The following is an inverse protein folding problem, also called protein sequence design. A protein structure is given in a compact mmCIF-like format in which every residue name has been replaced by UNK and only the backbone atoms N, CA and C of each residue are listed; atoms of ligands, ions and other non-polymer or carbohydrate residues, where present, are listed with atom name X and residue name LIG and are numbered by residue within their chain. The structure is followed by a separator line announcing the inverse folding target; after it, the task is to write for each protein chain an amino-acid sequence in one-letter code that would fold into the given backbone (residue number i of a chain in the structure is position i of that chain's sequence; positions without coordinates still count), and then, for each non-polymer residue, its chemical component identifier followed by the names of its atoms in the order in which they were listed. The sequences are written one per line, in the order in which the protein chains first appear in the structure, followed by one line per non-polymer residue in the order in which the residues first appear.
data_IF_529320088930
#
_entry.id   IF_529320088930
#
_cell.length_a   1.000
_cell.length_b   1.000
_cell.length_c   1.000
_cell.angle_alpha   90.00
_cell.angle_beta   90.00
_cell.angle_gamma   90.00
#
_symmetry.space_group_name_H-M   'P 1'
#
loop_
_entity.id
_entity.type
_entity.pdbx_description
1 polymer ?
#
# COMPACT_ATOMS: atom_id res chain seq x y z
N UNK A 1 11.53 -14.19 29.10
CA UNK A 1 12.20 -12.72 28.33
C UNK A 1 11.50 -13.35 27.19
N UNK A 2 10.45 -13.52 26.61
CA UNK A 2 9.34 -13.26 25.74
C UNK A 2 10.20 -12.65 24.52
N UNK A 3 10.55 -13.43 23.20
CA UNK A 3 11.08 -12.87 22.61
C UNK A 3 10.05 -12.00 21.67
N UNK A 4 10.19 -9.91 21.39
CA UNK A 4 10.09 -9.44 21.00
C UNK A 4 10.30 -9.75 19.55
N UNK A 5 9.35 -10.81 18.77
CA UNK A 5 9.43 -10.97 17.66
C UNK A 5 8.89 -9.73 17.00
N UNK A 6 9.95 -8.28 16.79
CA UNK A 6 9.32 -7.11 16.10
C UNK A 6 9.13 -6.82 14.94
N UNK A 7 7.66 -6.78 14.44
CA UNK A 7 6.88 -6.92 13.32
C UNK A 7 8.46 -6.14 12.30
N UNK A 8 9.28 -6.97 11.59
CA UNK A 8 9.79 -6.46 10.37
C UNK A 8 9.34 -4.98 9.96
N UNK A 9 8.15 -5.57 9.29
CA UNK A 9 7.00 -4.80 8.34
C UNK A 9 6.87 -2.92 8.96
N UNK A 10 6.53 -3.57 10.46
CA UNK A 10 6.64 -2.12 11.22
C UNK A 10 7.32 -1.23 11.51
N UNK A 11 8.33 -2.40 11.54
CA UNK A 11 9.84 -1.37 12.09
C UNK A 11 10.30 -0.88 10.52
N UNK A 12 10.23 -1.09 9.46
CA UNK A 12 10.44 -0.59 7.79
C UNK A 12 9.59 1.02 7.81
N UNK A 13 8.29 0.06 8.41
CA UNK A 13 7.17 1.85 8.39
C UNK A 13 7.93 2.67 9.40
N UNK A 14 8.05 2.71 10.38
CA UNK A 14 8.56 3.34 11.28
C UNK A 14 9.22 4.21 11.17
N UNK A 15 10.66 3.11 10.40
CA UNK A 15 12.08 4.37 10.18
C UNK A 15 11.96 4.99 8.95
N UNK A 16 11.17 4.77 7.87
CA UNK A 16 10.53 5.28 6.54
C UNK A 16 9.97 6.63 7.45
N UNK A 17 8.82 6.52 7.98
CA UNK A 17 8.07 7.52 8.91
C UNK A 17 9.05 8.75 9.83
N UNK A 18 9.81 8.16 10.26
CA UNK A 18 10.81 9.11 11.49
C UNK A 18 11.75 9.74 10.18
N UNK A 19 12.50 9.03 8.96
CA UNK A 19 12.70 9.64 7.75
C UNK A 19 12.37 11.08 7.39
N UNK A 20 10.97 10.76 6.70
CA UNK A 20 10.08 11.76 6.46
C UNK A 20 10.12 13.57 7.48
N UNK A 21 9.81 12.68 9.10
CA UNK A 21 9.77 13.73 10.28
C UNK A 21 10.72 14.16 9.85
N UNK A 22 12.38 13.63 9.96
CA UNK A 22 13.52 14.25 10.14
C UNK A 22 13.61 15.79 8.68
N UNK A 23 13.24 14.76 7.89
CA UNK A 23 13.52 15.89 6.42
C UNK A 23 12.49 16.77 6.60
N UNK A 24 11.76 16.78 7.10
CA UNK A 24 10.30 17.92 6.61
C UNK A 24 10.96 18.82 8.08
N UNK A 25 11.74 18.34 9.47
CA UNK A 25 11.27 19.34 10.65
C UNK A 25 12.32 20.90 9.86
N UNK A 26 11.88 21.58 10.75
CA UNK A 26 12.56 22.77 11.00
C UNK A 26 14.11 23.48 10.61
N UNK A 27 14.71 22.49 11.37
CA UNK A 27 15.93 22.80 11.21
C UNK A 27 16.71 21.66 10.04
N UNK A 28 16.11 21.05 9.44
CA UNK A 28 16.58 20.59 8.39
C UNK A 28 15.87 21.07 6.85
N UNK A 29 15.09 20.14 6.06
CA UNK A 29 14.32 20.89 5.33
C UNK A 29 13.38 21.21 5.25
N UNK A 30 12.65 21.08 6.76
CA UNK A 30 11.07 22.30 6.32
C UNK A 30 11.12 23.74 6.82
N UNK A 31 9.56 23.64 5.33
CA UNK A 31 9.70 24.92 4.50
C UNK A 31 10.43 24.94 3.56
N UNK A 32 11.01 24.70 3.39
CA UNK A 32 12.22 24.57 1.56
C UNK A 32 11.22 24.90 0.54
N UNK A 33 9.97 24.50 0.43
CA UNK A 33 9.40 24.09 -0.58
C UNK A 33 8.66 25.77 -1.00
N UNK A 34 8.40 26.80 0.16
CA UNK A 34 8.56 28.00 0.30
C UNK A 34 9.52 29.05 -0.41
N UNK A 35 10.89 28.52 0.02
CA UNK A 35 11.91 28.84 -0.83
C UNK A 35 12.20 28.16 -2.19
N UNK A 36 11.34 27.90 -2.86
CA UNK A 36 11.65 26.82 -4.09
C UNK A 36 10.73 27.36 -5.47
N UNK A 37 11.02 28.11 -6.13
CA UNK A 37 10.58 28.65 -7.53
C UNK A 37 10.68 27.64 -8.71
N UNK A 38 9.16 27.37 -9.15
CA UNK A 38 8.32 25.95 -10.04
C UNK A 38 9.00 27.58 -11.57
N UNK A 39 10.25 26.38 -12.09
CA UNK A 39 10.63 27.11 -13.36
C UNK A 39 9.39 26.74 -14.45
N UNK A 40 9.43 25.76 -14.75
CA UNK A 40 8.67 24.98 -15.52
C UNK A 40 7.98 23.78 -14.82
N UNK A 41 6.73 23.38 -15.90
CA UNK A 41 6.30 22.45 -14.58
C UNK A 41 6.08 21.29 -16.38
N UNK A 42 6.06 21.45 -17.39
CA UNK A 42 5.77 20.49 -18.33
C UNK A 42 6.69 20.41 -19.64
N UNK A 43 6.74 19.10 -20.41
CA UNK A 43 6.92 17.97 -20.53
C UNK A 43 7.49 17.56 -19.02
N UNK A 44 8.42 18.36 -18.24
CA UNK A 44 9.48 17.64 -17.15
C UNK A 44 9.29 19.13 -15.95
N UNK A 45 8.81 18.86 -14.82
CA UNK A 45 9.01 19.98 -13.40
C UNK A 45 10.50 20.45 -13.84
N UNK A 46 10.88 21.47 -13.79
CA UNK A 46 12.24 21.91 -13.21
C UNK A 46 11.91 23.23 -12.00
N UNK A 47 12.84 23.31 -11.07
CA UNK A 47 12.36 24.18 -9.88
C UNK A 47 13.73 24.61 -10.00
N UNK A 48 14.01 25.77 -8.64
CA UNK A 48 15.03 26.60 -8.39
C UNK A 48 14.73 26.70 -7.06
N UNK A 49 15.40 25.93 -6.85
CA UNK A 49 15.87 26.61 -5.15
C UNK A 49 16.76 27.60 -5.01
N UNK A 50 15.86 28.57 -3.54
CA UNK A 50 16.55 29.45 -3.58
C UNK A 50 17.39 29.35 -1.90
N UNK A 51 19.00 28.75 -2.29
CA UNK A 51 19.63 28.92 -0.97
C UNK A 51 19.95 30.01 -0.09
N UNK A 52 19.99 30.80 -0.47
CA UNK A 52 20.45 31.93 0.41
C UNK A 52 19.02 32.33 0.80
N UNK A 53 18.06 32.80 0.32
CA UNK A 53 16.51 33.12 1.29
C UNK A 53 16.00 31.87 1.86
N UNK A 54 16.40 30.57 1.95
CA UNK A 54 15.86 29.23 2.58
C UNK A 54 17.12 29.85 4.09
N UNK A 55 18.67 29.81 3.59
CA UNK A 55 19.69 30.09 5.05
C UNK A 55 19.47 31.31 5.78
N UNK A 56 18.80 32.12 5.27
CA UNK A 56 17.94 33.81 5.78
C UNK A 56 16.77 33.29 6.62
N UNK A 57 16.16 32.39 6.13
CA UNK A 57 14.66 32.24 7.30
C UNK A 57 14.66 30.92 8.23
N UNK A 58 16.30 30.83 8.55
CA UNK A 58 16.70 30.14 9.70
C UNK A 58 17.50 30.81 10.73
N UNK A 59 17.13 30.37 11.95
CA UNK A 59 17.60 31.33 13.17
C UNK A 59 19.07 30.85 13.35
N UNK A 60 19.32 29.42 13.15
CA UNK A 60 20.91 29.24 13.67
C UNK A 60 21.08 27.62 12.65
N UNK A 61 21.35 27.66 11.35
CA UNK A 61 21.32 26.27 10.58
C UNK A 61 22.48 25.74 11.04
N UNK A 62 21.93 24.78 10.89
CA UNK A 62 22.98 23.57 11.23
C UNK A 62 24.43 23.24 10.56
N UNK A 63 25.59 22.97 10.82
CA UNK A 63 25.92 22.68 9.65
C UNK A 63 25.80 21.80 8.70
N UNK A 64 25.51 20.50 9.27
CA UNK A 64 24.55 19.78 8.00
C UNK A 64 23.73 19.88 7.18
N UNK A 65 22.75 21.18 7.69
CA UNK A 65 21.50 21.65 7.04
C UNK A 65 22.35 22.52 5.99
N UNK A 66 23.64 23.15 6.44
CA UNK A 66 23.96 23.90 5.46
C UNK A 66 24.81 23.54 3.92
N UNK A 67 25.43 22.50 4.45
CA UNK A 67 25.85 21.56 3.40
C UNK A 67 25.11 20.68 2.11
N UNK A 68 23.81 20.16 3.28
CA UNK A 68 22.97 19.28 2.39
C UNK A 68 21.96 20.29 1.64
N UNK A 69 21.45 21.62 2.14
CA UNK A 69 20.77 22.23 1.25
C UNK A 69 21.53 23.17 -0.12
N UNK A 70 22.99 22.34 0.09
CA UNK A 70 23.70 23.08 -1.40
C UNK A 70 23.70 22.07 -2.34
N UNK A 71 23.56 20.55 -2.24
CA UNK A 71 23.37 19.93 -3.07
C UNK A 71 22.10 19.52 -3.79
N UNK A 72 22.80 19.01 -4.92
CA UNK A 72 21.77 18.36 -6.04
C UNK A 72 20.06 17.84 -5.77
N UNK A 73 20.66 16.98 -4.61
CA UNK A 73 19.40 16.01 -3.80
C UNK A 73 18.59 17.06 -3.52
N UNK A 74 18.63 18.40 -3.10
CA UNK A 74 17.43 19.13 -2.85
C UNK A 74 16.82 19.79 -3.35
N UNK A 75 17.60 20.09 -4.84
CA UNK A 75 16.89 20.31 -5.78
C UNK A 75 16.08 19.22 -6.68
N UNK A 76 16.56 18.28 -7.02
CA UNK A 76 15.61 16.82 -7.15
C UNK A 76 14.42 16.70 -6.31
N UNK A 77 14.78 16.66 -4.99
CA UNK A 77 13.71 16.61 -3.89
C UNK A 77 12.66 17.55 -3.96
N UNK A 78 13.12 18.90 -3.82
CA UNK A 78 11.65 20.23 -4.89
C UNK A 78 11.43 20.13 -5.89
N UNK A 79 12.01 19.30 -6.88
CA UNK A 79 11.13 18.70 -8.39
C UNK A 79 9.75 18.03 -7.98
N UNK A 80 10.36 16.95 -7.39
CA UNK A 80 9.45 15.64 -6.86
C UNK A 80 8.20 15.94 -5.66
N UNK A 81 8.46 16.97 -4.65
CA UNK A 81 7.43 17.72 -4.23
C UNK A 81 6.68 18.42 -4.93
N UNK A 82 6.52 18.73 -6.55
CA UNK A 82 5.78 19.45 -6.78
C UNK A 82 4.58 18.11 -7.34
N UNK A 83 4.59 17.19 -7.31
CA UNK A 83 3.93 16.03 -7.05
C UNK A 83 4.54 14.29 -6.53
N UNK A 84 4.28 14.54 -5.04
CA UNK A 84 4.82 13.55 -4.46
C UNK A 84 4.25 12.26 -3.92
N UNK A 85 4.29 10.75 -5.15
CA UNK A 85 4.10 9.89 -4.89
C UNK A 85 3.86 8.94 -3.67
N UNK A 86 4.75 9.03 -2.72
CA UNK A 86 4.92 8.95 -1.30
C UNK A 86 3.66 9.38 -0.59
N UNK A 87 3.13 8.01 0.07
CA UNK A 87 2.10 8.91 0.91
C UNK A 87 2.14 8.98 2.62
N UNK A 88 3.49 8.46 3.10
CA UNK A 88 4.30 8.98 4.23
C UNK A 88 4.23 10.37 4.03
N UNK A 89 4.94 11.21 3.35
CA UNK A 89 5.27 12.57 2.89
C UNK A 89 4.06 13.21 3.05
N UNK A 90 2.73 12.95 2.39
CA UNK A 90 1.57 13.37 2.23
C UNK A 90 0.53 13.42 3.04
N UNK A 91 0.72 12.30 4.46
CA UNK A 91 -0.10 12.25 5.15
C UNK A 91 0.25 12.56 6.96
N UNK A 92 1.87 12.58 7.07
CA UNK A 92 2.85 13.04 8.20
C UNK A 92 2.26 13.79 9.12
N UNK A 93 1.98 14.91 8.34
CA UNK A 93 1.45 16.55 8.62
C UNK A 93 0.02 16.55 9.24
N UNK A 94 -0.69 14.99 9.01
CA UNK A 94 -2.20 14.99 9.07
C UNK A 94 -2.58 14.56 10.93
N UNK A 95 -3.30 14.74 11.89
CA UNK A 95 -3.34 15.16 13.32
C UNK A 95 -3.50 13.73 13.31
N UNK A 96 -3.70 12.54 12.71
CA UNK A 96 -3.92 10.96 12.81
C UNK A 96 -3.30 10.36 11.97
N UNK A 97 -2.10 9.77 12.18
CA UNK A 97 -1.29 9.07 11.38
C UNK A 97 -1.91 7.44 11.59
N UNK A 98 -2.56 6.83 10.84
CA UNK A 98 -2.61 5.48 10.83
C UNK A 98 -2.22 4.85 9.92
N UNK A 99 -0.84 3.87 10.51
CA UNK A 99 -0.39 2.78 10.29
C UNK A 99 -0.82 2.18 8.87
N UNK A 100 -2.03 1.46 9.72
CA UNK A 100 -2.71 0.75 8.51
C UNK A 100 -2.85 1.27 7.22
N UNK A 101 -3.35 2.60 7.17
CA UNK A 101 -3.39 3.14 5.80
C UNK A 101 -2.45 3.20 5.13
N UNK A 102 -0.93 3.90 5.53
CA UNK A 102 0.11 3.99 4.99
C UNK A 102 0.69 3.01 4.07
N UNK A 103 0.43 2.06 5.13
CA UNK A 103 1.23 0.44 4.70
C UNK A 103 0.88 -0.24 3.99
N UNK A 104 1.59 -0.94 2.97
CA UNK A 104 1.56 -1.58 1.93
C UNK A 104 1.19 -2.68 1.59
N UNK A 105 1.37 -3.32 3.23
CA UNK A 105 1.25 -4.87 3.16
C UNK A 105 -0.51 -5.51 3.19
N UNK A 106 -0.56 -6.25 2.78
CA UNK A 106 -1.83 -7.07 2.92
C UNK A 106 -2.15 -6.69 3.96
N UNK A 107 -2.03 -7.72 5.33
CA UNK A 107 -2.29 -7.29 6.50
C UNK A 107 -2.43 -6.30 7.15
N UNK A 108 -2.54 -5.20 6.44
CA UNK A 108 -2.66 -3.92 7.22
C UNK A 108 -4.08 -3.06 6.50
N UNK A 109 -4.67 -3.62 5.36
CA UNK A 109 -5.91 -3.42 4.76
C UNK A 109 -7.00 -4.26 4.26
N UNK A 110 -6.10 -5.80 4.68
CA UNK A 110 -7.46 -6.80 4.51
C UNK A 110 -8.57 -6.82 5.16
N UNK A 111 -8.78 -6.09 6.25
CA UNK A 111 -10.30 -6.71 7.23
C UNK A 111 -10.81 -5.23 6.33
N UNK A 112 -10.60 -4.42 5.93
CA UNK A 112 -11.00 -2.83 5.73
C UNK A 112 -11.51 -3.51 3.74
N UNK A 113 -11.22 -4.11 3.21
CA UNK A 113 -11.42 -4.41 1.85
C UNK A 113 -12.85 -5.02 1.51
N UNK A 114 -13.73 -4.45 0.98
CA UNK A 114 -14.96 -5.17 0.69
C UNK A 114 -14.66 -6.36 -0.67
N UNK A 115 -15.42 -7.80 -0.41
CA UNK A 115 -14.99 -8.69 -1.02
C UNK A 115 -16.38 -7.82 -2.36
N UNK A 116 -15.52 -8.46 -3.26
CA UNK A 116 -16.10 -8.08 -4.64
C UNK A 116 -16.50 -9.42 -5.31
N UNK A 117 -18.62 -10.06 -5.04
CA UNK A 117 -19.13 -11.19 -5.57
C UNK A 117 -18.77 -11.06 -6.83
N UNK A 118 -18.05 -12.26 -7.76
CA UNK A 118 -18.33 -12.09 -8.91
C UNK A 118 -18.87 -13.59 -9.10
N UNK A 119 -20.08 -13.59 -9.92
CA UNK A 119 -20.68 -14.80 -10.88
C UNK A 119 -19.48 -14.79 -12.25
N UNK A 120 -18.94 -16.06 -12.03
CA UNK A 120 -18.76 -16.48 -13.72
C UNK A 120 -19.60 -17.03 -14.38
N UNK A 121 -19.69 -16.43 -15.49
CA UNK A 121 -20.93 -16.87 -16.16
C UNK A 121 -20.18 -18.83 -16.57
N UNK A 122 -20.24 -19.43 -15.54
CA UNK A 122 -19.55 -21.10 -15.34
C UNK A 122 -20.71 -22.02 -16.89
N UNK A 123 -21.96 -21.02 -16.56
CA UNK A 123 -23.21 -22.38 -17.78
C UNK A 123 -22.62 -22.67 -19.49
N UNK A 124 -21.83 -21.31 -19.69
CA UNK A 124 -21.10 -21.17 -21.38
C UNK A 124 -19.95 -21.84 -20.80
N UNK A 125 -18.84 -21.96 -20.28
CA UNK A 125 -17.73 -22.67 -20.12
C UNK A 125 -18.21 -23.70 -19.70
N UNK A 126 -18.41 -24.32 -18.82
CA UNK A 126 -18.94 -26.42 -18.21
C UNK A 126 -19.80 -26.73 -19.38
N UNK A 127 -20.19 -25.98 -20.65
CA UNK A 127 -20.51 -26.50 -21.76
C UNK A 127 -20.09 -26.13 -23.27
N UNK A 128 -18.84 -25.51 -22.81
CA UNK A 128 -18.75 -24.74 -24.53
C UNK A 128 -16.52 -25.02 -24.10
N UNK A 129 -16.06 -24.24 -25.40
CA UNK A 129 -15.11 -24.51 -25.99
C UNK A 129 -13.91 -24.60 -25.11
N UNK A 130 -13.84 -23.63 -23.84
CA UNK A 130 -13.08 -22.98 -22.81
C UNK A 130 -13.08 -24.32 -21.59
N UNK A 131 -13.86 -24.93 -21.98
CA UNK A 131 -13.48 -25.92 -20.45
C UNK A 131 -12.27 -26.76 -20.38
N UNK A 132 -11.46 -26.53 -21.04
CA UNK A 132 -9.89 -27.20 -20.91
C UNK A 132 -9.48 -26.31 -19.92
N UNK A 133 -9.43 -24.92 -20.39
CA UNK A 133 -8.69 -23.91 -19.58
C UNK A 133 -9.66 -23.93 -18.13
N UNK A 134 -10.87 -24.37 -17.95
CA UNK A 134 -11.16 -23.47 -16.35
C UNK A 134 -10.78 -24.97 -15.27
N UNK A 135 -10.23 -26.26 -16.21
CA UNK A 135 -9.88 -27.41 -15.31
C UNK A 135 -8.41 -27.22 -15.00
N UNK A 136 -7.93 -26.51 -15.88
CA UNK A 136 -6.67 -26.13 -15.57
C UNK A 136 -6.09 -25.05 -14.65
N UNK A 137 -6.96 -23.78 -14.40
CA UNK A 137 -7.10 -23.02 -13.42
C UNK A 137 -7.91 -23.26 -12.32
N UNK A 138 -8.58 -24.24 -12.09
CA UNK A 138 -9.29 -24.65 -10.83
C UNK A 138 -9.10 -26.34 -11.12
N UNK A 139 -8.03 -26.87 -10.95
CA UNK A 139 -8.15 -28.32 -10.92
C UNK A 139 -9.08 -29.04 -9.94
N UNK A 140 -10.10 -29.45 -10.07
CA UNK A 140 -10.89 -30.43 -9.18
C UNK A 140 -9.90 -31.21 -8.40
N UNK A 141 -9.93 -31.02 -7.44
CA UNK A 141 -10.30 -32.18 -6.16
C UNK A 141 -10.47 -32.92 -6.13
N UNK A 142 -10.08 -34.24 -6.91
CA UNK A 142 -10.70 -35.56 -6.74
C UNK A 142 -10.57 -35.62 -5.12
N UNK A 143 -11.73 -35.64 -4.64
CA UNK A 143 -11.76 -36.38 -3.22
C UNK A 143 -12.00 -37.93 -3.30
N UNK A 144 -10.77 -38.65 -3.50
CA UNK A 144 -10.13 -39.57 -3.46
C UNK A 144 -9.78 -39.62 -2.04
N UNK A 145 -10.96 -40.40 -1.07
CA UNK A 145 -10.16 -40.62 0.36
C UNK A 145 -9.45 -41.98 0.29
N UNK A 146 -8.52 -41.55 0.92
CA UNK A 146 -6.95 -42.34 1.25
C UNK A 146 -6.20 -41.59 0.66
N UNK A 147 -5.22 -41.34 1.21
CA UNK A 147 -3.63 -40.21 1.23
C UNK A 147 -3.81 -38.92 0.92
N UNK A 148 -3.55 -38.24 2.17
CA UNK A 148 -3.59 -36.81 2.55
C UNK A 148 -2.52 -36.13 2.50
N UNK A 149 -1.71 -35.25 1.68
CA UNK A 149 -0.17 -34.87 1.49
C UNK A 149 -0.21 -33.95 2.72
N UNK A 150 0.49 -34.14 3.31
CA UNK A 150 0.97 -33.65 5.03
C UNK A 150 1.38 -31.94 5.24
N UNK A 151 0.10 -31.07 4.14
CA UNK A 151 -0.11 -29.55 4.45
C UNK A 151 -1.62 -28.99 4.70
N UNK A 152 -1.74 -30.07 5.32
CA UNK A 152 -3.56 -29.75 5.98
C UNK A 152 -3.02 -29.89 7.64
N UNK A 153 -2.11 -29.92 7.95
CA UNK A 153 -1.95 -30.24 9.76
C UNK A 153 -2.23 -28.58 10.44
N UNK A 154 -1.76 -27.47 9.52
CA UNK A 154 -1.60 -26.47 10.75
C UNK A 154 -2.80 -24.92 10.08
N UNK A 155 -4.09 -25.50 10.62
CA UNK A 155 -5.13 -24.79 10.96
C UNK A 155 -5.92 -24.98 12.16
N UNK A 156 -5.34 -25.18 13.47
CA UNK A 156 -5.76 -24.62 14.62
C UNK A 156 -5.08 -24.08 15.79
N UNK A 157 -5.10 -23.10 15.73
CA UNK A 157 -5.98 -21.99 16.74
C UNK A 157 -6.21 -20.46 16.03
N UNK A 158 -7.55 -20.57 16.41
CA UNK A 158 -7.80 -19.27 16.01
C UNK A 158 -9.82 -19.12 16.72
N UNK A 159 -10.54 -19.86 17.08
CA UNK A 159 -11.77 -20.05 17.66
C UNK A 159 -12.26 -18.28 17.66
N UNK A 160 -12.97 -17.68 16.71
CA UNK A 160 -14.43 -17.07 17.55
C UNK A 160 -15.04 -16.93 15.65
N UNK A 161 -16.23 -17.52 15.81
CA UNK A 161 -17.55 -17.29 15.25
C UNK A 161 -17.56 -15.75 13.89
N UNK A 162 -18.05 -16.59 13.00
CA UNK A 162 -18.69 -16.15 11.98
C UNK A 162 -19.43 -17.08 10.79
N UNK A 163 -20.30 -17.66 10.72
CA UNK A 163 -21.02 -18.06 9.14
C UNK A 163 -19.87 -18.44 8.25
N UNK A 164 -19.89 -19.99 7.60
CA UNK A 164 -19.54 -20.48 6.37
C UNK A 164 -19.91 -19.30 5.60
N UNK A 165 -19.75 -19.08 4.56
CA UNK A 165 -20.46 -19.01 3.24
C UNK A 165 -21.23 -20.59 2.52
N UNK A 166 -22.27 -20.58 2.61
CA UNK A 166 -22.43 -21.58 1.89
C UNK A 166 -23.10 -20.76 0.71
N UNK A 167 -22.14 -21.12 -0.60
CA UNK A 167 -22.96 -21.09 -2.29
C UNK A 167 -24.18 -21.08 -2.11
N UNK A 168 -24.94 -20.57 -1.84
CA UNK A 168 -26.48 -21.57 -2.75
C UNK A 168 -26.77 -20.79 -4.14
N UNK A 169 -27.41 -21.90 -4.84
CA UNK A 169 -27.36 -22.33 -6.31
C UNK A 169 -28.79 -22.02 -5.87
N UNK A 170 -29.50 -21.32 -6.27
CA UNK A 170 -31.53 -20.84 -6.37
C UNK A 170 -31.72 -21.12 -8.17
N UNK A 171 -32.23 -22.15 -8.44
CA UNK A 171 -32.56 -22.61 -9.68
C UNK A 171 -33.62 -22.02 -9.60
N UNK A 172 -34.12 -21.15 -10.38
CA UNK A 172 -35.75 -20.90 -10.61
C UNK A 172 -35.41 -20.98 -11.90
N UNK A 173 -36.54 -21.47 -12.52
CA UNK A 173 -36.88 -21.96 -14.09
C UNK A 173 -38.44 -21.79 -14.24
N UNK A 174 -38.55 -20.41 -14.49
CA UNK A 174 -40.17 -20.04 -15.07
C UNK A 174 -40.35 -20.22 -16.57
N UNK A 175 -40.72 -21.12 -17.46
CA UNK A 175 -40.87 -21.37 -18.48
C UNK A 175 -42.88 -21.05 -18.64
N UNK A 176 -43.19 -20.25 -19.30
CA UNK A 176 -44.44 -19.71 -19.38
C UNK A 176 -45.38 -20.88 -20.42
N UNK A 177 -46.35 -21.54 -20.91
CA UNK A 177 -46.72 -21.85 -21.18
C UNK A 177 -48.13 -21.74 -20.94
N UNK A 178 -49.07 -21.34 -22.77
CA UNK A 178 -49.70 -21.29 -22.79
C UNK A 178 -51.76 -20.42 -22.51
#
# INVERSE_FOLDING_TARGET
MEDLNLDEDLLDLAIRIAMVIFFKSPNVLGGFTEHTRTVRIYPRPVVAFQYERFMKSRPEPSPFTVVLAKTQAVEYFAEWTLMPDNLVYRRVDEESLCLGEIGDKEKWFSDTLHPVPFHLWTERFDQGLLRPVVDLLFPSVQQNTNNLPEWTTNNQMLSSTSGRCKIVTTSESDTPTG
#
